data_IF_350132585583
#
_entry.id   IF_350132585583
#
_cell.length_a   1.000
_cell.length_b   1.000
_cell.length_c   1.000
_cell.angle_alpha   90.00
_cell.angle_beta   90.00
_cell.angle_gamma   90.00
#
_symmetry.space_group_name_H-M   'P 1'
#
loop_
_entity.id
_entity.type
_entity.pdbx_description
1 polymer ?
#
# COMPACT_ATOMS: atom_id res chain seq x y z
N UNK A 1 25.12 -17.17 -7.38
CA UNK A 1 24.36 -16.38 -6.53
C UNK A 1 23.14 -17.06 -7.26
N UNK A 2 22.08 -17.40 -6.46
CA UNK A 2 21.10 -17.67 -6.60
C UNK A 2 19.62 -16.73 -7.71
N UNK A 3 19.17 -16.53 -8.81
CA UNK A 3 18.62 -14.83 -9.60
C UNK A 3 17.79 -15.68 -9.65
N UNK A 4 16.27 -15.36 -8.97
CA UNK A 4 15.27 -15.38 -10.30
C UNK A 4 13.79 -14.21 -10.03
N UNK A 5 13.09 -14.10 -10.48
CA UNK A 5 12.11 -12.87 -11.20
C UNK A 5 11.69 -12.55 -9.80
N UNK A 6 11.55 -13.29 -8.50
CA UNK A 6 10.79 -13.03 -6.92
C UNK A 6 12.37 -11.80 -6.33
N UNK A 7 13.37 -12.73 -6.57
CA UNK A 7 14.74 -11.46 -5.83
C UNK A 7 15.13 -10.53 -6.70
N UNK A 8 14.26 -10.66 -8.21
CA UNK A 8 14.71 -9.19 -8.94
C UNK A 8 13.79 -8.43 -8.78
N UNK A 9 12.62 -8.62 -8.47
CA UNK A 9 11.46 -8.05 -7.42
C UNK A 9 12.27 -7.28 -6.59
N UNK A 10 12.25 -8.13 -5.37
CA UNK A 10 12.81 -7.48 -4.40
C UNK A 10 14.05 -6.24 -4.03
N UNK A 11 14.59 -6.69 -5.09
CA UNK A 11 15.99 -6.05 -5.13
C UNK A 11 15.81 -4.36 -5.71
N UNK A 12 14.62 -4.79 -6.79
CA UNK A 12 14.53 -2.97 -7.71
C UNK A 12 13.65 -2.30 -6.98
N UNK A 13 12.73 -3.18 -5.70
CA UNK A 13 11.83 -1.94 -5.40
C UNK A 13 12.24 -1.01 -4.76
N UNK A 14 11.56 0.32 -4.85
CA UNK A 14 11.49 1.83 -4.51
C UNK A 14 10.31 1.92 -3.38
N UNK A 15 10.57 3.47 -2.39
CA UNK A 15 9.29 3.59 -2.49
C UNK A 15 9.45 4.69 -3.46
N UNK A 16 8.08 4.84 -4.24
CA UNK A 16 7.28 5.28 -5.11
C UNK A 16 6.61 6.37 -4.64
N UNK A 17 6.67 7.82 -4.85
CA UNK A 17 5.52 9.29 -4.45
C UNK A 17 5.05 9.62 -5.30
N UNK A 18 5.39 9.80 -6.94
CA UNK A 18 4.45 10.42 -7.77
C UNK A 18 4.22 9.23 -8.77
N UNK A 19 2.75 9.54 -8.94
CA UNK A 19 1.74 8.53 -9.71
C UNK A 19 1.40 9.04 -10.75
N UNK A 20 0.76 8.02 -11.93
CA UNK A 20 0.04 8.61 -12.85
C UNK A 20 -1.44 8.87 -12.25
N UNK A 21 -2.14 9.55 -13.20
CA UNK A 21 -3.32 10.05 -12.90
C UNK A 21 -4.56 8.41 -12.74
N UNK A 22 -3.91 7.54 -13.97
CA UNK A 22 -4.16 6.19 -14.40
C UNK A 22 -5.10 5.40 -12.87
N UNK A 23 -6.17 4.71 -13.05
CA UNK A 23 -6.45 3.59 -12.29
C UNK A 23 -5.92 2.53 -12.59
N UNK A 24 -5.66 1.52 -10.93
CA UNK A 24 -5.43 0.80 -11.83
C UNK A 24 -6.19 -0.26 -11.90
N UNK A 25 -6.19 -1.70 -12.66
CA UNK A 25 -7.56 -2.54 -13.03
C UNK A 25 -7.93 -3.30 -11.70
N UNK A 26 -9.32 -3.99 -11.56
CA UNK A 26 -9.62 -4.68 -10.76
C UNK A 26 -8.92 -5.63 -10.31
N UNK A 27 -8.35 -6.13 -11.89
CA UNK A 27 -7.18 -7.62 -11.35
C UNK A 27 -6.11 -7.17 -10.86
N UNK A 28 -5.72 -6.17 -11.24
CA UNK A 28 -4.46 -5.87 -10.61
C UNK A 28 -4.61 -5.36 -9.12
N UNK A 29 -5.56 -5.03 -8.59
CA UNK A 29 -5.69 -4.50 -7.00
C UNK A 29 -6.32 -6.38 -6.67
N UNK A 30 -6.96 -7.00 -7.52
CA UNK A 30 -6.78 -8.23 -6.74
C UNK A 30 -5.81 -9.17 -6.60
N UNK A 31 -4.84 -8.93 -7.02
CA UNK A 31 -3.78 -9.73 -7.02
C UNK A 31 -2.62 -9.33 -5.87
N UNK A 32 -3.35 -7.80 -5.42
CA UNK A 32 -2.29 -7.25 -4.59
C UNK A 32 -2.72 -7.68 -3.30
N UNK A 33 -4.19 -7.41 -3.10
CA UNK A 33 -4.42 -8.37 -2.12
C UNK A 33 -4.77 -9.39 -1.67
N UNK A 34 -5.05 -10.39 -2.79
CA UNK A 34 -4.80 -12.23 -2.38
C UNK A 34 -2.97 -12.26 -1.81
N UNK A 35 -1.93 -11.72 -2.18
CA UNK A 35 -0.44 -11.63 -2.19
C UNK A 35 -0.69 -11.31 -0.67
N UNK A 36 -1.36 -10.05 0.18
CA UNK A 36 -1.18 -9.74 1.17
C UNK A 36 -2.15 -10.67 2.24
N UNK A 37 -3.34 -10.99 1.84
CA UNK A 37 -3.99 -12.16 2.24
C UNK A 37 -3.15 -13.59 3.22
N UNK A 38 -2.36 -14.22 1.84
CA UNK A 38 -1.72 -14.89 1.84
C UNK A 38 -0.40 -15.20 2.69
N UNK A 39 0.15 -14.36 3.22
CA UNK A 39 1.01 -13.86 4.38
C UNK A 39 0.91 -14.80 5.26
N UNK A 40 2.19 -14.97 5.86
CA UNK A 40 1.79 -16.03 6.84
C UNK A 40 1.42 -15.11 8.33
N UNK A 41 1.30 -15.54 9.19
CA UNK A 41 0.99 -15.00 10.49
C UNK A 41 0.82 -16.34 11.80
N UNK A 42 1.12 -15.70 13.01
CA UNK A 42 0.87 -16.63 14.16
C UNK A 42 -0.24 -16.15 14.89
N UNK A 43 -1.53 -16.58 14.24
CA UNK A 43 -2.73 -16.07 14.95
C UNK A 43 -3.81 -16.37 13.85
N UNK A 44 -4.83 -15.56 13.88
CA UNK A 44 -6.13 -15.37 13.46
C UNK A 44 -6.33 -14.09 12.20
N UNK A 45 -5.14 -14.15 11.60
CA UNK A 45 -4.95 -13.35 10.68
C UNK A 45 -5.25 -11.96 10.60
N UNK A 46 -5.06 -11.31 11.23
CA UNK A 46 -5.46 -9.81 12.23
C UNK A 46 -5.79 -8.73 10.67
N UNK A 47 -4.76 -9.35 9.69
CA UNK A 47 -5.31 -8.24 8.29
C UNK A 47 -6.93 -8.12 7.90
N UNK A 48 -6.80 -6.27 8.10
CA UNK A 48 -8.20 -5.95 7.47
C UNK A 48 -7.49 -4.66 5.89
N UNK A 49 -8.17 -5.46 4.94
CA UNK A 49 -7.99 -3.68 4.17
C UNK A 49 -8.64 -3.25 3.57
N UNK A 50 -9.08 -2.12 3.47
CA UNK A 50 -9.85 -0.92 3.38
C UNK A 50 -9.41 -0.33 2.04
N UNK A 51 -9.85 -1.06 1.37
CA UNK A 51 -9.35 -0.01 -0.06
C UNK A 51 -10.47 0.94 -0.59
N UNK A 52 -9.52 2.26 -0.91
CA UNK A 52 -10.55 3.57 -1.14
C UNK A 52 -9.97 3.98 -2.31
N UNK A 53 -10.48 4.20 -3.51
CA UNK A 53 -10.20 4.73 -4.40
C UNK A 53 -11.21 6.27 -4.91
N UNK A 54 -12.04 6.48 -4.09
CA UNK A 54 -12.78 7.78 -3.92
C UNK A 54 -11.95 8.79 -4.25
N UNK A 55 -11.89 9.65 -4.65
CA UNK A 55 -10.60 10.87 -4.65
C UNK A 55 -10.92 11.92 -3.33
N UNK A 56 -12.60 12.51 -3.51
CA UNK A 56 -12.60 13.57 -2.42
C UNK A 56 -12.01 12.82 -1.00
N UNK A 57 -12.66 11.68 -0.69
CA UNK A 57 -12.09 11.03 0.77
C UNK A 57 -10.48 10.61 0.64
N UNK A 58 -9.92 10.60 -0.46
CA UNK A 58 -7.99 10.30 -0.24
C UNK A 58 -7.68 11.56 -0.17
N UNK A 59 -8.15 12.80 -0.47
CA UNK A 59 -7.68 14.15 -0.57
C UNK A 59 -8.45 14.95 0.98
N UNK A 60 -9.50 14.09 1.77
CA UNK A 60 -9.34 14.24 2.96
C UNK A 60 -8.49 13.82 3.97
N UNK A 61 -8.52 12.12 3.96
CA UNK A 61 -7.12 11.54 4.42
C UNK A 61 -5.88 12.29 4.51
N UNK A 62 -5.81 12.50 3.19
CA UNK A 62 -4.33 13.01 2.94
C UNK A 62 -4.19 14.14 3.57
N UNK A 63 -5.05 15.17 3.81
CA UNK A 63 -5.36 16.17 4.50
C UNK A 63 -5.10 15.59 6.00
N UNK A 64 -5.54 15.02 6.33
CA UNK A 64 -5.44 15.24 8.21
C UNK A 64 -4.59 14.44 8.69
N UNK A 65 -4.09 13.45 7.92
CA UNK A 65 -2.69 12.73 7.77
C UNK A 65 -1.41 13.62 8.14
N UNK A 66 -1.26 14.65 7.13
CA UNK A 66 -0.55 15.91 7.11
C UNK A 66 -0.62 16.70 8.78
N UNK A 67 -1.64 16.75 9.09
CA UNK A 67 -2.11 17.64 10.29
C UNK A 67 -1.79 16.79 11.53
N UNK A 68 -2.02 15.96 11.56
CA UNK A 68 -1.82 14.94 12.29
C UNK A 68 0.04 14.85 13.01
N UNK A 69 0.65 14.64 11.65
CA UNK A 69 1.87 14.70 11.53
C UNK A 69 2.70 15.89 12.25
N UNK A 70 2.11 17.04 11.78
CA UNK A 70 2.71 18.23 12.44
C UNK A 70 2.75 18.27 14.11
N UNK A 71 1.33 17.45 14.45
CA UNK A 71 0.92 17.49 15.44
C UNK A 71 2.05 16.60 16.42
N UNK A 72 2.39 15.77 15.80
CA UNK A 72 3.43 14.50 16.98
C UNK A 72 4.51 15.10 16.43
N UNK A 73 4.82 16.27 15.82
CA UNK A 73 6.38 16.65 15.41
C UNK A 73 6.82 18.16 16.22
N UNK A 74 5.47 18.30 16.77
CA UNK A 74 5.20 19.62 18.21
C UNK A 74 5.59 19.19 19.45
N UNK A 75 5.45 17.91 19.75
CA UNK A 75 5.55 16.99 21.26
C UNK A 75 7.04 16.32 21.51
#
# INVERSE_FOLDING_TARGET
MIINETLKIIKRRRSIRRFKDEQIKDAELQAVLEAGLYAPNAGDQAWHFTVVQNKELLNRLNLAAKEAAKQMAMT
#
